data_IF_872552736025
#
_entry.id   IF_872552736025
#
_cell.length_a   1.000
_cell.length_b   1.000
_cell.length_c   1.000
_cell.angle_alpha   90.00
_cell.angle_beta   90.00
_cell.angle_gamma   90.00
#
_symmetry.space_group_name_H-M   'P 1'
#
loop_
_entity.id
_entity.type
_entity.pdbx_description
1 polymer ?
#
# COMPACT_ATOMS: atom_id res chain seq x y z
N UNK A 1 12.96 21.08 -6.87
CA UNK A 1 13.41 19.61 -7.08
C UNK A 1 12.59 19.31 -7.88
N UNK A 2 12.54 19.06 -8.94
CA UNK A 2 11.75 18.42 -10.01
C UNK A 2 11.98 16.93 -10.31
N UNK A 3 10.97 16.17 -9.66
CA UNK A 3 10.81 14.89 -9.86
C UNK A 3 10.65 14.55 -10.99
N UNK A 4 11.34 13.76 -11.66
CA UNK A 4 11.23 13.13 -13.13
C UNK A 4 9.61 12.58 -13.14
N UNK A 5 9.26 13.22 -14.16
CA UNK A 5 7.50 13.03 -14.48
C UNK A 5 7.30 11.53 -15.24
N UNK A 6 8.48 10.76 -15.75
CA UNK A 6 8.07 9.51 -16.45
C UNK A 6 8.81 8.06 -15.45
N UNK A 7 8.29 7.66 -14.19
CA UNK A 7 8.63 6.40 -13.86
C UNK A 7 7.65 5.62 -13.76
N UNK A 8 7.67 4.56 -14.53
CA UNK A 8 6.56 3.21 -14.95
C UNK A 8 6.61 2.55 -13.35
N UNK A 9 5.88 2.93 -12.73
CA UNK A 9 5.99 2.48 -11.30
C UNK A 9 4.88 1.15 -11.12
N UNK A 10 4.69 0.97 -12.17
CA UNK A 10 4.16 -0.74 -12.35
C UNK A 10 5.01 -1.80 -12.41
N UNK A 11 6.74 -1.05 -13.13
CA UNK A 11 7.53 -1.91 -13.36
C UNK A 11 8.19 -2.24 -12.35
N UNK A 12 7.99 -1.67 -11.04
CA UNK A 12 9.26 -1.97 -9.94
C UNK A 12 7.92 -2.12 -8.56
N UNK A 13 6.59 -2.77 -8.77
CA UNK A 13 5.84 -2.85 -7.68
C UNK A 13 5.55 -4.67 -7.14
N UNK A 14 5.41 -4.56 -6.01
CA UNK A 14 5.14 -5.59 -5.24
C UNK A 14 3.84 -5.30 -4.47
N UNK A 15 2.84 -6.72 -4.56
CA UNK A 15 1.91 -6.78 -3.57
C UNK A 15 2.40 -7.20 -2.60
N UNK A 16 1.27 -7.01 -1.68
CA UNK A 16 1.97 -7.38 0.00
C UNK A 16 0.21 -7.43 0.46
N UNK A 17 0.34 -8.33 1.36
CA UNK A 17 -1.29 -8.31 2.65
C UNK A 17 -1.13 -7.15 3.38
N UNK A 18 -2.39 -6.76 3.53
CA UNK A 18 -2.75 -5.49 4.24
C UNK A 18 -2.25 -5.27 5.75
N UNK A 19 -2.79 -7.12 6.22
CA UNK A 19 -2.65 -7.53 7.27
C UNK A 19 -1.48 -8.93 7.09
N UNK A 20 -1.09 -9.06 8.34
CA UNK A 20 0.40 -9.82 8.33
C UNK A 20 0.12 -10.57 9.70
N UNK A 21 0.41 -11.38 10.19
CA UNK A 21 0.91 -12.31 11.12
C UNK A 21 2.69 -12.10 11.26
N UNK A 22 2.39 -11.17 13.11
CA UNK A 22 3.88 -11.59 13.54
C UNK A 22 4.10 -12.75 13.58
N UNK A 23 5.78 -12.71 13.09
CA UNK A 23 6.25 -14.14 12.68
C UNK A 23 6.26 -15.03 14.37
N UNK A 24 6.75 -14.27 14.93
CA UNK A 24 7.54 -14.37 16.72
C UNK A 24 6.01 -14.27 17.33
N UNK A 25 5.18 -13.99 17.21
CA UNK A 25 4.28 -12.67 18.35
C UNK A 25 2.74 -13.84 17.84
N UNK A 26 2.77 -13.99 16.41
CA UNK A 26 1.34 -14.66 16.42
C UNK A 26 0.27 -13.42 16.06
N UNK A 27 0.67 -12.26 16.62
CA UNK A 27 -0.28 -11.24 16.33
C UNK A 27 -0.91 -10.95 15.00
N UNK A 28 -2.01 -10.49 14.54
CA UNK A 28 -2.08 -9.81 13.68
C UNK A 28 -1.63 -8.24 13.08
N UNK A 29 -1.42 -7.96 12.51
CA UNK A 29 -0.60 -6.63 12.25
C UNK A 29 -1.13 -5.82 11.00
N UNK A 30 -1.68 -4.62 11.19
CA UNK A 30 -1.27 -3.74 9.64
C UNK A 30 -0.25 -3.85 9.22
N UNK A 31 -0.37 -4.03 7.40
CA UNK A 31 1.12 -4.11 7.32
C UNK A 31 0.79 -2.87 5.82
N UNK A 32 0.67 -1.61 6.31
CA UNK A 32 0.41 -0.51 4.62
C UNK A 32 1.19 0.79 5.52
N UNK A 33 1.90 1.72 4.61
CA UNK A 33 2.39 2.69 4.85
C UNK A 33 2.54 3.75 3.48
N UNK A 34 2.11 5.05 3.86
CA UNK A 34 1.98 5.94 3.35
C UNK A 34 2.54 6.66 1.73
N UNK A 35 3.99 6.16 2.01
CA UNK A 35 5.22 6.42 1.05
C UNK A 35 4.90 5.65 0.11
N UNK A 36 4.50 4.26 0.42
CA UNK A 36 4.89 2.80 -0.12
C UNK A 36 3.62 1.88 -0.79
N UNK A 37 2.09 2.09 0.22
CA UNK A 37 1.22 1.54 -0.35
C UNK A 37 0.47 2.34 -1.18
N UNK A 38 0.12 1.93 -2.37
CA UNK A 38 -0.40 3.14 -3.82
C UNK A 38 -1.67 2.62 -3.94
N UNK A 39 -2.05 1.34 -4.07
CA UNK A 39 -3.51 0.74 -3.83
C UNK A 39 -3.84 -0.37 -3.33
N UNK A 40 -4.88 -0.83 -3.10
CA UNK A 40 -5.77 -1.82 -2.58
C UNK A 40 -6.11 -2.82 -3.56
N UNK A 41 -5.67 -4.15 -3.61
CA UNK A 41 -6.06 -5.03 -4.84
C UNK A 41 -7.67 -5.03 -4.90
N UNK A 42 -8.38 -4.91 -5.74
CA UNK A 42 -9.62 -5.55 -6.13
C UNK A 42 -10.37 -4.45 -5.70
N UNK A 43 -10.10 -3.33 -5.16
CA UNK A 43 -11.15 -2.04 -5.22
C UNK A 43 -10.61 -0.99 -6.27
N UNK A 44 -11.44 0.11 -6.87
CA UNK A 44 -11.34 0.65 -7.76
C UNK A 44 -10.62 2.00 -6.91
N UNK A 45 -9.93 2.72 -7.75
CA UNK A 45 -9.02 3.43 -7.07
C UNK A 45 -9.51 4.71 -6.37
N UNK A 46 -10.41 5.40 -6.55
CA UNK A 46 -11.53 5.78 -5.26
C UNK A 46 -11.33 5.39 -3.92
N UNK A 47 -11.83 3.94 -4.14
CA UNK A 47 -12.40 3.35 -3.30
C UNK A 47 -11.31 3.23 -2.30
N UNK A 48 -10.13 3.12 -2.80
CA UNK A 48 -8.44 2.40 -2.11
C UNK A 48 -7.87 3.85 -1.61
N UNK A 49 -8.44 4.89 -2.14
CA UNK A 49 -7.67 6.22 -1.55
C UNK A 49 -8.41 6.34 -0.45
N UNK A 50 -10.04 6.17 -0.69
CA UNK A 50 -10.38 6.57 0.73
C UNK A 50 -10.50 6.00 1.64
N UNK A 51 -10.51 4.64 1.71
CA UNK A 51 -9.54 3.97 3.09
C UNK A 51 -8.35 3.84 3.18
N UNK A 52 -7.43 3.98 2.53
CA UNK A 52 -5.93 4.42 2.99
C UNK A 52 -6.05 6.16 3.67
N UNK A 53 -6.64 6.75 3.09
CA UNK A 53 -7.01 8.07 3.91
C UNK A 53 -7.70 7.89 5.39
N UNK A 54 -8.12 7.28 5.81
CA UNK A 54 -9.25 6.78 6.93
C UNK A 54 -7.95 6.02 7.57
N UNK A 55 -6.88 5.19 7.32
CA UNK A 55 -5.84 4.49 8.19
C UNK A 55 -4.83 5.31 8.95
N UNK A 56 -4.60 6.44 7.70
CA UNK A 56 -3.57 7.38 7.71
C UNK A 56 -3.73 8.61 8.71
#
# INVERSE_FOLDING_TARGET
MEGNKNKNFDEYSNEHPMVRTHPETGKKILFVNWTYTRKIIGLDQNESDEILKQIF
#
